data_IF_999422480024
#
_entry.id   IF_999422480024
#
_cell.length_a   1.000
_cell.length_b   1.000
_cell.length_c   1.000
_cell.angle_alpha   90.00
_cell.angle_beta   90.00
_cell.angle_gamma   90.00
#
_symmetry.space_group_name_H-M   'P 1'
#
loop_
_entity.id
_entity.type
_entity.pdbx_description
1 polymer ?
#
# COMPACT_ATOMS: atom_id res chain seq x y z
N UNK A 1 -42.29 -2.07 -5.52
CA UNK A 1 -41.23 -1.77 -7.17
C UNK A 1 -39.72 -1.14 -6.80
N UNK A 2 -39.09 -2.22 -7.07
CA UNK A 2 -37.22 -1.44 -6.69
C UNK A 2 -37.43 -0.61 -5.63
N UNK A 3 -36.24 -1.22 -4.26
CA UNK A 3 -35.44 -1.87 -4.41
C UNK A 3 -33.73 -1.04 -4.85
N UNK A 4 -33.28 -0.41 -4.06
CA UNK A 4 -32.36 0.07 -4.61
C UNK A 4 -31.54 0.68 -3.10
N UNK A 5 -30.71 -0.32 -2.25
CA UNK A 5 -29.81 -0.46 -1.51
C UNK A 5 -28.97 1.13 -1.54
N UNK A 6 -28.97 2.19 -1.02
CA UNK A 6 -28.10 2.70 0.38
C UNK A 6 -27.30 2.68 0.70
N UNK A 7 -26.55 1.96 -0.18
CA UNK A 7 -25.35 0.99 0.93
C UNK A 7 -23.87 2.60 1.13
N UNK A 8 -23.90 2.88 2.25
CA UNK A 8 -22.74 3.16 3.08
C UNK A 8 -21.10 3.26 1.97
N UNK A 9 -21.36 5.04 1.72
CA UNK A 9 -20.39 5.83 1.34
C UNK A 9 -19.72 6.54 2.88
N UNK A 10 -19.48 5.67 4.07
CA UNK A 10 -18.96 6.54 5.23
C UNK A 10 -17.72 6.11 5.80
N UNK A 11 -16.07 5.86 4.77
CA UNK A 11 -14.94 5.74 5.46
C UNK A 11 -14.40 7.18 5.27
N UNK A 12 -14.07 8.09 6.56
CA UNK A 12 -14.04 9.10 6.96
C UNK A 12 -13.52 8.66 8.24
N UNK A 13 -11.97 8.49 8.28
CA UNK A 13 -10.93 9.40 9.75
C UNK A 13 -10.86 8.43 10.84
N UNK A 14 -9.66 7.31 10.49
CA UNK A 14 -9.44 6.59 12.33
C UNK A 14 -7.95 6.74 11.88
N UNK A 15 -7.11 7.72 11.52
CA UNK A 15 -5.43 7.51 12.19
C UNK A 15 -4.77 9.05 11.42
N UNK A 16 -5.11 9.78 13.12
CA UNK A 16 -4.38 10.63 13.47
C UNK A 16 -3.28 10.29 14.61
N UNK A 17 -2.20 10.72 14.42
CA UNK A 17 -0.81 11.39 15.07
C UNK A 17 0.72 10.37 14.19
N UNK A 18 1.19 10.95 13.33
CA UNK A 18 2.44 11.05 12.95
C UNK A 18 2.73 12.19 11.86
N UNK A 19 3.30 12.89 11.98
CA UNK A 19 3.44 13.93 11.31
C UNK A 19 4.02 13.55 9.49
N UNK A 20 3.54 14.70 8.52
CA UNK A 20 4.19 14.39 7.16
C UNK A 20 3.45 13.40 6.26
N UNK A 21 2.54 13.42 6.29
CA UNK A 21 1.67 12.51 4.87
C UNK A 21 0.06 12.70 4.88
N UNK A 22 -0.44 14.05 5.20
CA UNK A 22 -2.00 14.32 5.20
C UNK A 22 -2.20 14.88 4.09
N UNK A 23 -1.40 15.49 2.82
CA UNK A 23 -1.83 16.69 2.20
C UNK A 23 -1.82 15.69 1.14
N UNK A 24 -1.59 14.30 0.83
CA UNK A 24 -1.43 13.50 -0.41
C UNK A 24 -2.95 12.44 -0.14
N UNK A 25 -2.97 11.74 0.40
CA UNK A 25 -4.22 11.74 1.02
C UNK A 25 -5.69 11.74 0.96
N UNK A 26 -5.86 13.23 1.67
CA UNK A 26 -6.80 14.12 1.70
C UNK A 26 -6.66 14.48 0.31
N UNK A 27 -6.19 14.74 -0.87
CA UNK A 27 -6.33 15.22 -1.86
C UNK A 27 -6.49 13.92 -2.89
N UNK A 28 -5.84 12.60 -2.95
CA UNK A 28 -6.88 11.54 -3.56
C UNK A 28 -7.74 11.45 -3.26
N UNK A 29 -8.28 11.18 -2.03
CA UNK A 29 -9.75 11.07 -1.82
C UNK A 29 -10.55 12.69 -1.96
N UNK A 30 -10.20 13.72 -2.32
CA UNK A 30 -10.49 14.82 -2.73
C UNK A 30 -11.17 14.87 -4.25
N UNK A 31 -10.42 14.02 -5.16
CA UNK A 31 -9.97 13.39 -6.36
C UNK A 31 -10.68 13.00 -6.36
N UNK A 32 -10.79 11.66 -5.98
CA UNK A 32 -12.06 10.73 -5.89
C UNK A 32 -13.61 11.30 -5.59
N UNK A 33 -13.74 11.76 -4.88
CA UNK A 33 -14.77 12.60 -4.55
C UNK A 33 -15.47 13.95 -5.53
N UNK A 34 -14.52 14.68 -6.22
CA UNK A 34 -15.10 15.70 -6.86
C UNK A 34 -15.15 14.84 -8.32
N UNK A 35 -13.80 13.99 -9.30
CA UNK A 35 -14.52 13.29 -9.93
C UNK A 35 -16.14 12.59 -9.74
N UNK A 36 -16.37 11.78 -8.78
CA UNK A 36 -17.92 11.47 -8.12
C UNK A 36 -19.00 12.74 -8.44
N UNK A 37 -18.69 13.93 -8.14
CA UNK A 37 -19.23 15.11 -8.04
C UNK A 37 -19.49 15.69 -9.94
N UNK A 38 -18.20 15.21 -10.54
CA UNK A 38 -18.46 15.64 -11.95
C UNK A 38 -19.04 14.68 -12.43
N UNK A 39 -18.85 13.65 -12.47
CA UNK A 39 -19.56 12.47 -12.92
C UNK A 39 -20.82 12.60 -12.46
N UNK A 40 -21.62 13.17 -11.61
CA UNK A 40 -22.98 13.52 -11.14
C UNK A 40 -23.51 14.72 -11.55
N UNK A 41 -22.63 15.51 -11.64
CA UNK A 41 -22.99 16.97 -12.92
C UNK A 41 -23.35 17.09 -14.20
N UNK A 42 -21.90 16.45 -14.74
CA UNK A 42 -22.19 15.67 -15.94
C UNK A 42 -22.98 14.73 -16.85
N UNK A 43 -24.10 14.56 -15.78
CA UNK A 43 -24.85 13.08 -16.10
C UNK A 43 -25.99 13.15 -17.26
N UNK A 44 -25.67 14.60 -18.17
CA UNK A 44 -26.68 14.93 -19.24
C UNK A 44 -25.32 14.82 -20.09
N UNK A 45 -24.18 14.35 -19.84
CA UNK A 45 -23.53 14.13 -21.06
C UNK A 45 -22.80 12.46 -21.49
N UNK A 46 -23.04 11.69 -22.95
CA UNK A 46 -22.89 10.16 -23.27
C UNK A 46 -22.20 9.26 -22.06
N UNK A 47 -22.96 8.26 -21.53
CA UNK A 47 -22.52 6.77 -20.58
C UNK A 47 -20.77 6.58 -20.90
N UNK A 48 -20.84 7.09 -22.85
CA UNK A 48 -19.54 6.34 -23.05
C UNK A 48 -18.32 7.14 -22.40
N UNK A 49 -18.14 8.60 -22.04
CA UNK A 49 -17.60 9.29 -21.27
C UNK A 49 -17.48 9.18 -20.00
N UNK A 50 -18.49 8.45 -19.35
CA UNK A 50 -18.40 7.99 -17.76
C UNK A 50 -17.44 7.02 -17.38
N UNK A 51 -17.83 5.83 -18.29
CA UNK A 51 -17.32 4.52 -18.44
C UNK A 51 -15.74 4.56 -18.62
N UNK A 52 -15.31 5.73 -19.64
CA UNK A 52 -14.02 5.78 -19.77
C UNK A 52 -13.02 6.49 -18.54
N UNK A 53 -13.39 7.52 -18.27
CA UNK A 53 -12.91 8.71 -17.30
C UNK A 53 -12.94 7.63 -15.94
N UNK A 54 -14.14 6.88 -15.46
CA UNK A 54 -14.36 5.96 -14.72
C UNK A 54 -12.99 4.39 -14.69
N UNK A 55 -12.62 4.01 -15.61
CA UNK A 55 -11.46 3.72 -16.24
C UNK A 55 -10.26 4.25 -16.00
N UNK A 56 -10.10 5.57 -16.63
CA UNK A 56 -9.01 6.07 -16.37
C UNK A 56 -8.74 6.48 -14.69
N UNK A 57 -9.46 6.75 -14.14
CA UNK A 57 -9.49 7.14 -12.56
C UNK A 57 -9.11 5.68 -11.57
N UNK A 58 -9.80 4.72 -12.53
CA UNK A 58 -9.71 3.38 -11.64
C UNK A 58 -7.93 3.13 -11.65
N UNK A 59 -7.41 3.16 -13.09
CA UNK A 59 -6.02 2.71 -13.50
C UNK A 59 -4.93 3.42 -12.71
N UNK A 60 -5.45 5.01 -12.76
CA UNK A 60 -4.33 5.80 -11.99
C UNK A 60 -4.35 5.42 -10.21
N UNK A 61 -5.22 4.99 -10.33
CA UNK A 61 -5.40 4.82 -8.04
C UNK A 61 -5.02 3.36 -8.31
N UNK A 62 -4.87 2.36 -9.81
CA UNK A 62 -3.88 0.99 -9.36
C UNK A 62 -2.47 1.08 -9.72
N UNK A 63 -2.11 2.09 -10.16
CA UNK A 63 -0.52 2.56 -11.01
C UNK A 63 0.08 3.34 -9.05
N UNK A 64 -0.96 4.47 -8.91
CA UNK A 64 -0.68 5.21 -7.65
C UNK A 64 0.05 3.65 -6.09
N UNK A 65 -1.30 3.15 -6.40
CA UNK A 65 -1.11 1.79 -5.21
C UNK A 65 0.24 1.35 -5.49
N UNK A 66 0.46 0.79 -6.91
CA UNK A 66 1.31 -0.17 -6.81
C UNK A 66 2.60 0.49 -6.84
N UNK A 67 2.88 1.81 -7.06
CA UNK A 67 4.27 2.31 -7.57
C UNK A 67 4.55 2.62 -5.82
N UNK A 68 3.71 3.37 -5.31
CA UNK A 68 4.00 3.52 -3.76
C UNK A 68 4.20 2.01 -2.75
N UNK A 69 3.73 0.78 -3.25
CA UNK A 69 3.98 -0.52 -2.23
C UNK A 69 5.31 -0.78 -3.11
N UNK A 70 5.63 -0.56 -4.40
CA UNK A 70 7.11 -1.09 -4.88
C UNK A 70 8.48 -0.25 -4.56
N UNK A 71 8.07 1.76 -4.35
CA UNK A 71 8.69 2.41 -3.68
C UNK A 71 9.20 1.89 -2.11
N UNK A 72 7.91 1.59 -1.04
CA UNK A 72 8.46 1.35 -0.11
C UNK A 72 9.24 0.21 0.23
N UNK A 73 8.98 -1.15 -0.69
CA UNK A 73 9.62 -2.30 -0.40
C UNK A 73 11.36 -2.07 -1.29
N UNK A 74 11.71 -0.86 -2.10
CA UNK A 74 12.63 -0.83 -2.02
C UNK A 74 13.85 -0.08 -1.04
N UNK A 75 12.79 0.69 -0.21
CA UNK A 75 13.63 1.45 0.71
C UNK A 75 13.72 0.60 2.39
N UNK A 76 12.43 -0.49 2.22
CA UNK A 76 12.68 -1.13 3.05
C UNK A 76 13.93 -2.36 2.84
N UNK A 77 13.99 -2.90 1.54
CA UNK A 77 15.37 -3.36 1.07
C UNK A 77 16.66 -3.20 1.35
N UNK A 78 16.78 -1.22 1.35
CA UNK A 78 17.91 -1.04 1.84
C UNK A 78 18.59 -1.12 3.03
N UNK A 79 16.89 -1.21 3.83
CA UNK A 79 17.61 -1.18 5.29
C UNK A 79 17.82 -2.25 5.86
N UNK A 80 17.24 -3.75 5.53
CA UNK A 80 17.66 -4.93 5.56
C UNK A 80 18.91 -5.12 5.08
N UNK A 81 19.35 -4.66 3.68
CA UNK A 81 20.67 -4.60 3.41
C UNK A 81 22.06 -4.06 3.79
N UNK A 82 21.30 -2.97 4.86
CA UNK A 82 22.30 -2.21 5.99
C UNK A 82 22.59 -3.27 7.03
N UNK A 83 21.35 -3.75 7.36
CA UNK A 83 21.41 -4.46 8.64
C UNK A 83 22.62 -6.49 7.97
N UNK A 84 22.44 -6.63 6.99
CA UNK A 84 23.12 -7.65 6.42
C UNK A 84 24.22 -7.55 6.17
N UNK A 85 25.17 -6.10 5.74
CA UNK A 85 25.86 -5.61 5.31
C UNK A 85 26.82 -5.73 6.90
N UNK A 86 26.04 -5.41 8.16
CA UNK A 86 26.37 -5.01 9.96
C UNK A 86 26.60 -6.50 10.05
N UNK A 87 26.03 -7.54 9.66
CA UNK A 87 26.41 -9.06 10.25
C UNK A 87 27.11 -9.85 10.34
N UNK A 88 28.28 -8.90 9.86
CA UNK A 88 30.15 -9.72 9.46
C UNK A 88 30.72 -9.05 10.72
N UNK A 89 30.05 -7.89 11.03
CA UNK A 89 30.80 -7.14 12.14
C UNK A 89 29.91 -7.37 13.35
N UNK A 90 29.36 -7.95 13.24
CA UNK A 90 28.56 -8.36 14.68
C UNK A 90 29.21 -8.73 15.91
N UNK A 91 29.07 -9.46 17.27
CA UNK A 91 29.35 -10.48 17.96
C UNK A 91 29.02 -11.85 17.50
N UNK A 92 29.23 -12.60 18.04
CA UNK A 92 28.70 -13.79 18.27
C UNK A 92 27.35 -13.92 18.56
N UNK A 93 27.24 -13.80 19.89
CA UNK A 93 26.06 -13.54 20.90
C UNK A 93 25.51 -12.85 19.52
N UNK A 94 25.48 -11.90 19.00
CA UNK A 94 23.89 -11.16 18.85
C UNK A 94 23.71 -11.88 17.17
N UNK A 95 24.71 -12.21 16.24
CA UNK A 95 24.80 -12.49 14.87
C UNK A 95 23.56 -13.54 14.62
N UNK A 96 23.48 -14.69 15.33
CA UNK A 96 22.22 -15.56 15.69
C UNK A 96 20.76 -14.97 15.28
N UNK A 97 20.32 -13.81 16.41
CA UNK A 97 19.52 -13.20 16.54
C UNK A 97 19.20 -12.02 15.34
N UNK A 98 20.03 -11.79 14.59
CA UNK A 98 20.45 -11.07 13.21
C UNK A 98 19.58 -11.64 11.96
N UNK A 99 20.69 -12.90 11.85
CA UNK A 99 20.24 -14.04 11.06
C UNK A 99 18.92 -14.51 10.98
N UNK A 100 18.66 -14.67 12.32
CA UNK A 100 16.61 -15.53 12.24
C UNK A 100 15.90 -14.00 11.65
N UNK A 101 16.01 -12.88 12.35
CA UNK A 101 15.68 -11.55 11.87
C UNK A 101 15.43 -11.45 10.93
N UNK A 102 16.16 -11.63 10.03
CA UNK A 102 16.55 -10.91 8.16
C UNK A 102 15.92 -12.10 7.36
N UNK A 103 15.71 -13.57 8.07
CA UNK A 103 15.41 -14.55 7.33
C UNK A 103 13.86 -14.32 7.60
N UNK A 104 13.60 -14.11 8.26
CA UNK A 104 12.15 -13.77 8.47
C UNK A 104 11.69 -12.25 8.00
N UNK A 105 12.53 -11.34 7.74
CA UNK A 105 12.05 -9.77 6.94
C UNK A 105 12.03 -10.31 5.32
N UNK A 106 12.93 -11.43 4.71
CA UNK A 106 12.98 -11.92 3.58
C UNK A 106 11.87 -12.55 3.26
N UNK A 107 10.97 -13.45 4.50
CA UNK A 107 9.92 -14.40 3.62
C UNK A 107 9.12 -12.92 3.74
N UNK A 108 8.69 -11.83 4.67
CA UNK A 108 7.91 -11.29 4.41
C UNK A 108 7.90 -10.42 2.69
N UNK A 109 9.00 -9.81 2.03
CA UNK A 109 9.53 -9.63 1.34
C UNK A 109 8.36 -10.49 -0.02
N UNK A 110 8.95 -11.43 0.50
CA UNK A 110 8.75 -12.75 -0.69
C UNK A 110 6.93 -12.70 -0.65
N UNK A 111 6.22 -12.06 0.67
CA UNK A 111 4.81 -12.63 0.62
C UNK A 111 4.35 -11.17 0.10
N UNK A 112 4.86 -9.97 0.51
CA UNK A 112 4.36 -8.80 -0.18
C UNK A 112 4.72 -8.73 -1.47
N UNK A 113 5.94 -9.46 -2.23
CA UNK A 113 5.90 -9.49 -3.58
C UNK A 113 4.89 -9.88 -4.16
N UNK A 114 4.54 -11.01 -3.60
CA UNK A 114 3.86 -12.16 -4.19
C UNK A 114 1.88 -11.68 -3.96
N UNK A 115 1.86 -10.81 -3.14
CA UNK A 115 0.63 -10.15 -3.26
C UNK A 115 0.53 -9.27 -3.99
N UNK A 116 1.35 -8.29 -4.09
CA UNK A 116 1.63 -6.81 -5.60
C UNK A 116 1.88 -7.78 -6.56
N UNK A 117 2.22 -9.18 -6.94
CA UNK A 117 1.68 -9.59 -8.35
C UNK A 117 0.51 -10.24 -8.54
N UNK A 118 -0.28 -10.41 -7.67
CA UNK A 118 -1.71 -10.90 -7.58
C UNK A 118 -2.94 -9.64 -7.86
N UNK A 119 -2.28 -8.34 -6.71
CA UNK A 119 -3.28 -7.23 -7.14
C UNK A 119 -2.74 -6.27 -8.40
N UNK A 120 -1.46 -6.74 -9.12
CA UNK A 120 -1.65 -5.99 -10.17
C UNK A 120 -2.21 -7.52 -11.73
N UNK A 121 -2.10 -8.53 -11.22
CA UNK A 121 -3.19 -8.99 -12.27
C UNK A 121 -4.66 -9.04 -11.68
N UNK A 122 -5.05 -8.41 -10.71
CA UNK A 122 -6.37 -8.68 -10.60
C UNK A 122 -7.41 -8.36 -11.14
N UNK A 123 -8.52 -8.07 -10.97
CA UNK A 123 -9.56 -7.55 -12.21
C UNK A 123 -10.29 -6.27 -10.65
N UNK A 124 -11.29 -5.41 -11.35
CA UNK A 124 -11.29 -4.92 -10.79
C UNK A 124 -11.98 -5.10 -9.31
N UNK A 125 -13.04 -6.03 -9.34
CA UNK A 125 -13.64 -6.60 -8.16
C UNK A 125 -12.75 -6.78 -7.23
N UNK A 126 -11.85 -7.51 -7.52
CA UNK A 126 -10.84 -8.36 -6.27
C UNK A 126 -9.64 -7.86 -6.03
N UNK A 127 -9.37 -6.46 -6.71
CA UNK A 127 -8.43 -5.43 -6.38
C UNK A 127 -8.42 -4.46 -5.18
N UNK A 128 -9.88 -4.29 -4.98
CA UNK A 128 -10.28 -3.83 -3.74
C UNK A 128 -9.60 -4.53 -2.46
N UNK A 129 -9.86 -5.87 -2.60
CA UNK A 129 -9.77 -6.98 -1.70
C UNK A 129 -8.46 -7.01 -1.29
N UNK A 130 -7.89 -7.25 -2.31
CA UNK A 130 -6.31 -7.79 -2.42
C UNK A 130 -5.17 -6.38 -2.04
N UNK A 131 -5.89 -4.79 -2.29
CA UNK A 131 -4.96 -3.48 -1.69
C UNK A 131 -5.31 -3.60 -0.38
N UNK A 132 -6.19 -3.49 0.45
CA UNK A 132 -6.75 -3.94 1.62
C UNK A 132 -5.72 -4.95 2.34
N UNK A 133 -5.32 -5.92 2.04
CA UNK A 133 -4.59 -6.78 2.46
C UNK A 133 -3.64 -6.65 2.38
N UNK A 134 -2.94 -5.75 1.57
CA UNK A 134 -1.49 -5.37 1.07
C UNK A 134 -1.01 -4.20 1.98
N UNK A 135 -1.68 -3.43 2.94
CA UNK A 135 -1.30 -2.20 3.63
C UNK A 135 -1.09 -3.14 4.52
N UNK A 136 -1.44 -3.84 5.19
CA UNK A 136 -0.98 -4.85 6.88
C UNK A 136 0.04 -5.24 6.66
N UNK A 137 0.22 -5.63 5.23
CA UNK A 137 1.15 -6.62 5.13
C UNK A 137 2.69 -6.08 5.34
N UNK A 138 2.10 -4.35 4.11
CA UNK A 138 3.41 -3.56 4.26
C UNK A 138 3.71 -3.12 5.90
N UNK A 139 2.89 -2.51 6.50
CA UNK A 139 3.37 -2.08 7.90
C UNK A 139 3.81 -3.17 8.75
N UNK A 140 3.85 -4.43 8.56
CA UNK A 140 4.18 -5.96 9.60
C UNK A 140 5.79 -6.09 9.21
N UNK A 141 5.75 -5.42 7.69
CA UNK A 141 7.34 -5.69 7.22
C UNK A 141 8.00 -4.39 7.54
N UNK A 142 7.52 -3.66 7.24
CA UNK A 142 8.07 -2.08 7.51
C UNK A 142 8.56 -1.91 9.23
N UNK A 143 7.66 -2.64 9.76
CA UNK A 143 8.05 -2.60 11.62
C UNK A 143 9.07 -3.83 11.53
N UNK A 144 8.85 -4.59 11.44
CA UNK A 144 10.44 -5.77 11.08
C UNK A 144 11.50 -5.00 10.94
N UNK A 145 11.69 -5.11 9.50
CA UNK A 145 12.53 -4.39 9.16
C UNK A 145 13.34 -2.78 9.97
N UNK A 146 12.53 -2.07 10.58
CA UNK A 146 13.12 -1.22 11.07
C UNK A 146 13.82 -1.18 12.51
N UNK A 147 12.63 -2.25 13.03
CA UNK A 147 13.47 -2.98 14.59
C UNK A 147 14.51 -3.58 14.47
N UNK A 148 14.40 -4.29 13.29
CA UNK A 148 15.90 -5.13 13.07
C UNK A 148 17.15 -4.09 12.97
N UNK A 149 16.75 -2.90 12.04
CA UNK A 149 17.58 -2.08 11.81
C UNK A 149 18.06 -1.17 13.17
N UNK A 150 17.22 -0.77 14.09
CA UNK A 150 17.77 -0.10 14.94
C UNK A 150 18.25 -0.94 16.05
N UNK A 151 18.11 -1.93 15.91
CA UNK A 151 18.70 -2.91 17.31
C UNK A 151 20.05 -3.99 16.76
N UNK A 152 20.24 -3.63 15.31
CA UNK A 152 21.39 -4.29 14.77
C UNK A 152 22.41 -3.56 13.88
N UNK A 153 21.95 -2.31 13.24
CA UNK A 153 22.25 -1.34 12.65
C UNK A 153 22.61 -0.12 13.08
N UNK A 154 22.46 -0.07 14.45
CA UNK A 154 22.98 1.07 15.62
C UNK A 154 24.40 0.27 15.90
#
# INVERSE_FOLDING_TARGET
MYRTTAAMLLFAAALSATGCEKKDAEKAAATVKEAAGEVAEKAGETVETVEEKAAELYQEARDAVVSGAETTLEELKLKADEVRAKLETMSAELKPAAEAALAEIDKQFDAVKAKLAELKAAGAETWQNLSAELEPMLQELGKAVVEAWEKFSK
#
